data_IF_328384613102
#
_entry.id   IF_328384613102
#
_cell.length_a   1.000
_cell.length_b   1.000
_cell.length_c   1.000
_cell.angle_alpha   90.00
_cell.angle_beta   90.00
_cell.angle_gamma   90.00
#
_symmetry.space_group_name_H-M   'P 1'
#
loop_
_entity.id
_entity.type
_entity.pdbx_description
1 polymer ?
#
# COMPACT_ATOMS: atom_id res chain seq x y z
N UNK A 1 -4.73 -39.68 14.65
CA UNK A 1 -4.48 -38.31 14.24
C UNK A 1 -3.37 -37.70 14.70
N UNK A 2 -2.57 -38.14 13.56
CA UNK A 2 -1.16 -38.01 13.24
C UNK A 2 -0.80 -35.83 13.21
N UNK A 3 -0.12 -35.64 14.20
CA UNK A 3 0.58 -34.68 14.52
C UNK A 3 0.28 -33.36 13.19
N UNK A 4 0.49 -33.81 11.95
CA UNK A 4 -0.18 -32.88 10.76
C UNK A 4 -1.38 -33.49 10.88
N UNK A 5 -2.60 -34.01 11.20
CA UNK A 5 -3.47 -33.74 10.96
C UNK A 5 -4.29 -32.76 12.52
N UNK A 6 -3.29 -32.81 13.38
CA UNK A 6 -3.27 -31.95 14.66
C UNK A 6 -3.59 -30.53 14.22
N UNK A 7 -1.83 -30.19 14.25
CA UNK A 7 -1.28 -28.90 13.21
C UNK A 7 -2.65 -28.35 12.32
N UNK A 8 -3.03 -29.14 11.43
CA UNK A 8 -4.14 -28.43 9.87
C UNK A 8 -5.58 -28.32 10.98
N UNK A 9 -5.97 -28.98 11.65
CA UNK A 9 -7.36 -28.63 12.71
C UNK A 9 -6.95 -27.66 13.39
N UNK A 10 -5.95 -27.28 13.84
CA UNK A 10 -5.22 -26.10 14.85
C UNK A 10 -5.66 -24.97 14.05
N UNK A 11 -4.78 -24.81 12.52
CA UNK A 11 -4.98 -23.74 11.44
C UNK A 11 -6.41 -23.78 10.88
N UNK A 12 -6.91 -24.44 10.76
CA UNK A 12 -8.80 -24.44 10.29
C UNK A 12 -9.42 -23.20 11.54
N UNK A 13 -8.86 -23.91 12.78
CA UNK A 13 -9.87 -23.15 14.07
C UNK A 13 -9.17 -21.74 13.77
N UNK A 14 -7.90 -21.47 13.96
CA UNK A 14 -7.76 -20.17 13.59
C UNK A 14 -7.71 -19.45 12.08
N UNK A 15 -8.35 -19.72 11.66
CA UNK A 15 -8.39 -19.33 10.71
C UNK A 15 -10.15 -18.64 10.66
N UNK A 16 -10.82 -19.39 11.19
CA UNK A 16 -12.41 -19.58 11.72
C UNK A 16 -12.45 -18.31 12.41
N UNK A 17 -11.75 -18.33 13.58
CA UNK A 17 -11.54 -17.31 14.76
C UNK A 17 -10.86 -16.03 14.24
N UNK A 18 -9.70 -16.05 12.89
CA UNK A 18 -9.56 -14.76 12.84
C UNK A 18 -10.67 -14.08 11.82
N UNK A 19 -11.40 -15.07 11.26
CA UNK A 19 -12.74 -14.45 10.02
C UNK A 19 -13.86 -13.69 11.35
N UNK A 20 -14.21 -14.43 12.27
CA UNK A 20 -15.01 -14.01 13.38
C UNK A 20 -14.75 -12.59 14.20
N UNK A 21 -13.31 -12.49 14.01
CA UNK A 21 -12.78 -10.82 14.41
C UNK A 21 -12.59 -9.77 13.87
N UNK A 22 -12.17 -10.68 13.04
CA UNK A 22 -12.56 -9.41 12.01
C UNK A 22 -14.41 -9.01 10.99
N UNK A 23 -15.22 -9.92 11.33
CA UNK A 23 -16.18 -9.47 11.54
C UNK A 23 -16.42 -8.68 12.27
N UNK A 24 -15.87 -8.96 13.75
CA UNK A 24 -16.69 -8.07 14.84
C UNK A 24 -15.62 -6.52 14.72
N UNK A 25 -14.59 -6.52 14.05
CA UNK A 25 -13.82 -5.51 13.84
C UNK A 25 -14.97 -4.59 12.63
N UNK A 26 -15.61 -5.55 11.72
CA UNK A 26 -15.90 -4.67 10.79
C UNK A 26 -17.79 -3.77 11.27
N UNK A 27 -18.14 -4.57 12.50
CA UNK A 27 -19.16 -4.23 12.69
C UNK A 27 -18.93 -3.36 13.57
N UNK A 28 -17.78 -2.59 14.03
CA UNK A 28 -17.82 -1.06 14.91
C UNK A 28 -17.87 0.04 13.66
N UNK A 29 -16.55 1.34 14.36
CA UNK A 29 -16.34 1.91 13.23
C UNK A 29 -14.58 1.18 12.88
N UNK A 30 -14.78 0.42 12.16
CA UNK A 30 -13.23 -0.12 11.56
C UNK A 30 -12.35 0.70 11.08
N UNK A 31 -12.73 2.21 10.36
CA UNK A 31 -11.92 2.81 9.65
C UNK A 31 -11.07 3.84 10.72
N UNK A 32 -11.86 4.31 11.68
CA UNK A 32 -10.93 4.90 13.04
C UNK A 32 -10.05 3.73 13.77
N UNK A 33 -10.49 2.68 13.70
CA UNK A 33 -9.70 1.51 14.78
C UNK A 33 -8.35 1.52 13.85
N UNK A 34 -8.99 1.37 12.79
CA UNK A 34 -7.41 0.70 11.50
C UNK A 34 -6.79 2.09 11.96
N UNK A 35 -7.22 3.71 11.49
CA UNK A 35 -6.21 4.76 11.82
C UNK A 35 -5.21 4.68 12.81
N UNK A 36 -6.22 4.24 14.21
CA UNK A 36 -5.41 4.55 15.41
C UNK A 36 -4.33 3.19 15.39
N UNK A 37 -4.47 2.20 14.80
CA UNK A 37 -3.65 0.61 14.43
C UNK A 37 -2.34 1.49 13.92
N UNK A 38 -2.56 2.58 13.23
CA UNK A 38 -1.76 2.88 11.91
C UNK A 38 -0.27 3.99 12.58
N UNK A 39 -1.75 5.04 13.07
CA UNK A 39 -0.88 6.14 13.71
C UNK A 39 0.33 5.53 15.24
N UNK A 40 -0.41 4.11 15.99
CA UNK A 40 0.37 3.71 17.20
C UNK A 40 1.85 2.97 16.84
N UNK A 41 1.85 2.35 15.52
CA UNK A 41 2.90 1.93 14.96
C UNK A 41 2.71 0.76 15.25
N UNK A 42 2.23 -0.30 15.86
CA UNK A 42 1.86 -1.63 16.44
C UNK A 42 1.08 -2.13 15.93
N UNK A 43 1.20 -3.70 15.24
CA UNK A 43 0.45 -4.39 14.85
C UNK A 43 0.02 -4.01 13.31
N UNK A 44 0.52 -2.93 13.13
CA UNK A 44 0.79 -2.99 11.24
C UNK A 44 0.57 -4.06 10.15
N UNK A 45 1.23 -4.88 10.65
CA UNK A 45 0.93 -6.14 9.84
C UNK A 45 -0.23 -6.54 9.86
N UNK A 46 -0.52 -6.70 10.82
CA UNK A 46 -2.27 -7.13 11.49
C UNK A 46 -3.10 -6.90 10.21
N UNK A 47 -3.00 -5.05 10.55
CA UNK A 47 -3.90 -4.28 9.99
C UNK A 47 -3.91 -4.32 8.49
N UNK A 48 -3.06 -4.29 7.86
CA UNK A 48 -2.40 -4.62 6.47
C UNK A 48 -3.01 -6.18 6.47
N UNK A 49 -2.84 -6.89 6.61
CA UNK A 49 -3.32 -8.66 6.48
C UNK A 49 -5.22 -8.38 6.22
N UNK A 50 -5.43 -7.88 7.32
CA UNK A 50 -6.91 -7.66 7.24
C UNK A 50 -7.49 -6.98 6.23
N UNK A 51 -7.07 -5.71 6.12
CA UNK A 51 -7.31 -5.09 5.02
C UNK A 51 -7.42 -6.02 3.52
N UNK A 52 -6.27 -6.58 3.34
CA UNK A 52 -6.19 -7.25 1.97
C UNK A 52 -7.00 -8.13 1.94
N UNK A 53 -7.28 -9.34 3.16
CA UNK A 53 -8.21 -10.07 2.96
C UNK A 53 -9.86 -9.74 3.00
N UNK A 54 -10.11 -8.11 2.96
CA UNK A 54 -11.07 -8.23 2.80
C UNK A 54 -11.77 -6.85 1.59
N UNK A 55 -10.18 -6.39 1.03
CA UNK A 55 -10.21 -5.61 -0.09
C UNK A 55 -11.24 -5.58 -1.23
N UNK A 56 -11.76 -6.91 -1.40
CA UNK A 56 -12.28 -7.49 -2.54
C UNK A 56 -13.57 -7.16 -1.82
N UNK A 57 -14.04 -7.21 -0.82
CA UNK A 57 -15.36 -7.43 -0.12
C UNK A 57 -16.07 -5.60 0.30
N UNK A 58 -14.67 -5.33 0.68
CA UNK A 58 -14.97 -3.93 1.58
C UNK A 58 -14.39 -2.69 0.51
N UNK A 59 -14.15 -2.14 -0.63
CA UNK A 59 -13.68 -1.07 -1.49
C UNK A 59 -13.42 -0.25 -0.71
N UNK A 60 -14.40 0.39 -0.52
CA UNK A 60 -14.79 1.77 0.61
C UNK A 60 -14.01 1.89 1.58
N UNK A 61 -13.51 0.60 2.33
CA UNK A 61 -12.62 0.19 3.45
C UNK A 61 -11.21 0.91 3.15
N UNK A 62 -10.68 0.24 2.20
CA UNK A 62 -9.49 0.43 1.58
C UNK A 62 -9.17 1.84 0.98
N UNK A 63 -10.34 2.78 0.45
CA UNK A 63 -10.11 3.88 -0.16
C UNK A 63 -10.31 5.22 1.24
N UNK A 64 -10.63 4.50 2.48
CA UNK A 64 -11.15 5.41 3.51
C UNK A 64 -9.88 5.39 4.21
N UNK A 65 -8.92 4.28 3.81
CA UNK A 65 -7.54 3.94 4.24
C UNK A 65 -6.16 4.01 3.32
N UNK A 66 -6.71 4.84 2.24
CA UNK A 66 -5.95 5.19 1.17
C UNK A 66 -4.69 5.95 1.71
N UNK A 67 -4.28 7.37 2.19
CA UNK A 67 -3.34 7.38 3.06
C UNK A 67 -2.39 6.96 3.73
N UNK A 68 -3.06 6.07 4.58
CA UNK A 68 -2.09 5.08 5.63
C UNK A 68 -1.78 3.74 4.71
N UNK A 69 -2.64 3.55 3.31
CA UNK A 69 -1.69 2.48 2.72
C UNK A 69 -0.90 3.20 1.72
N UNK A 70 -1.07 4.23 1.40
CA UNK A 70 -0.11 5.05 0.66
C UNK A 70 1.01 5.11 1.20
N UNK A 71 1.35 5.66 2.70
CA UNK A 71 2.50 5.89 3.33
C UNK A 71 3.29 4.50 3.69
N UNK A 72 2.92 3.28 3.98
CA UNK A 72 2.88 2.05 3.75
C UNK A 72 3.59 1.54 2.67
N UNK A 73 3.02 1.65 1.54
CA UNK A 73 3.68 1.14 -0.02
C UNK A 73 4.40 1.97 0.03
N UNK A 74 5.05 3.10 0.37
CA UNK A 74 6.43 3.71 0.08
C UNK A 74 7.71 3.10 0.56
N UNK A 75 7.24 1.81 1.89
CA UNK A 75 8.27 1.31 2.82
C UNK A 75 8.77 0.36 1.42
N UNK A 76 10.00 -0.34 2.00
CA UNK A 76 10.93 -1.34 1.52
C UNK A 76 10.75 -2.47 2.20
N UNK A 77 9.43 -2.93 2.42
CA UNK A 77 9.32 -4.42 3.24
C UNK A 77 7.77 -5.33 2.83
N UNK A 78 7.93 -6.54 2.55
CA UNK A 78 7.05 -7.20 2.18
C UNK A 78 5.29 -6.85 2.66
N UNK A 79 5.50 -5.72 3.54
CA UNK A 79 3.62 -5.33 3.98
C UNK A 79 3.85 -4.01 2.72
N UNK A 80 4.92 -3.36 3.01
CA UNK A 80 5.00 -2.84 1.41
C UNK A 80 4.40 -3.17 -0.24
N UNK A 81 4.79 -4.13 -0.35
CA UNK A 81 4.24 -4.49 -1.52
C UNK A 81 2.51 -5.28 -1.32
N UNK A 82 2.77 -5.89 -0.41
CA UNK A 82 0.97 -5.91 0.11
C UNK A 82 0.18 -4.67 -0.06
N UNK A 83 1.07 -3.43 0.34
CA UNK A 83 -0.26 -2.62 0.17
C UNK A 83 -0.39 -1.75 -1.04
N UNK A 84 0.90 -2.00 -2.27
CA UNK A 84 0.95 -1.92 -3.29
C UNK A 84 -0.16 -2.76 -4.34
N UNK A 85 -0.44 -3.98 -3.68
CA UNK A 85 -1.53 -5.04 -4.24
C UNK A 85 -2.45 -4.33 -3.74
N UNK A 86 -3.12 -4.06 -2.63
CA UNK A 86 -4.56 -3.57 -1.85
C UNK A 86 -4.74 -2.63 -2.67
N UNK A 87 -4.19 -1.37 -3.09
CA UNK A 87 -4.25 -0.26 -4.06
C UNK A 87 -4.50 -0.44 -5.35
N UNK A 88 -3.63 -1.34 -5.87
CA UNK A 88 -3.75 -1.55 -7.82
C UNK A 88 -4.96 -2.70 -7.06
N UNK A 89 -5.67 -3.27 -6.44
CA UNK A 89 -7.32 -3.85 -6.58
C UNK A 89 -8.41 -2.51 -6.61
N UNK A 90 -7.93 -1.23 -5.88
CA UNK A 90 -9.15 -0.89 -6.03
C UNK A 90 -9.44 0.11 -8.07
N UNK A 91 -10.31 -0.12 -7.46
CA UNK A 91 -10.92 0.76 -9.05
C UNK A 91 -10.64 2.24 -9.09
N UNK A 92 -10.30 2.52 -10.72
CA UNK A 92 -9.48 3.44 -11.00
C UNK A 92 -9.94 4.93 -10.22
N UNK A 93 -11.96 4.91 -10.41
CA UNK A 93 -12.29 6.18 -10.12
C UNK A 93 -12.30 6.28 -8.22
N UNK A 94 -12.06 4.99 -7.62
CA UNK A 94 -11.95 5.23 -6.19
C UNK A 94 -10.45 5.42 -5.80
N UNK A 95 -9.36 5.01 -6.33
CA UNK A 95 -8.26 5.05 -6.25
C UNK A 95 -7.44 6.67 -6.55
N UNK A 96 -7.91 6.98 -7.95
CA UNK A 96 -7.12 7.83 -9.08
C UNK A 96 -6.79 9.46 -8.14
N UNK A 97 -8.15 9.88 -7.71
CA UNK A 97 -8.68 11.09 -7.07
C UNK A 97 -7.60 11.67 -5.68
N UNK A 98 -7.30 10.48 -5.13
CA UNK A 98 -6.59 10.73 -3.59
C UNK A 98 -5.29 10.60 -4.09
N UNK A 99 -5.27 9.38 -4.64
CA UNK A 99 -3.61 8.66 -5.33
C UNK A 99 -2.77 9.93 -5.70
N UNK A 100 -3.84 10.85 -6.69
CA UNK A 100 -2.64 11.65 -7.74
C UNK A 100 -2.51 12.60 -6.72
N UNK A 101 -3.42 13.14 -5.55
CA UNK A 101 -3.44 14.30 -4.90
C UNK A 101 -1.92 14.19 -3.62
N UNK A 102 -1.97 12.56 -3.05
CA UNK A 102 -0.82 12.28 -2.45
C UNK A 102 0.53 12.02 -3.20
N UNK A 103 0.96 11.34 -4.53
CA UNK A 103 1.64 11.35 -5.58
C UNK A 103 2.51 12.95 -5.65
N UNK A 104 1.19 13.95 -5.92
CA UNK A 104 1.55 15.31 -6.76
C UNK A 104 2.55 15.61 -5.60
N UNK A 105 2.58 15.80 -4.28
CA UNK A 105 2.89 16.03 -2.82
C UNK A 105 4.42 15.63 -3.31
N UNK A 106 4.34 14.40 -3.71
CA UNK A 106 5.91 13.95 -3.40
C UNK A 106 6.73 13.93 -4.43
N UNK A 107 6.18 13.98 -5.25
CA UNK A 107 6.68 14.71 -6.98
C UNK A 107 6.94 16.07 -6.50
N UNK A 108 6.08 17.02 -6.12
CA UNK A 108 6.24 18.75 -6.40
C UNK A 108 7.63 18.96 -5.26
N UNK A 109 8.27 17.82 -4.69
CA UNK A 109 9.43 18.42 -3.61
C UNK A 109 10.07 17.18 -3.70
N UNK A 110 10.56 16.60 -4.54
CA UNK A 110 11.64 15.29 -3.99
C UNK A 110 12.70 15.44 -3.26
N UNK A 111 12.31 14.62 -2.18
CA UNK A 111 13.58 14.65 -1.28
C UNK A 111 15.06 13.90 -1.23
N UNK A 112 15.56 14.23 -1.66
CA UNK A 112 17.05 13.31 -1.27
C UNK A 112 17.46 12.58 -0.65
N UNK A 113 16.96 12.62 0.39
CA UNK A 113 16.91 11.62 1.92
C UNK A 113 16.34 10.90 1.62
N UNK A 114 14.96 10.81 0.59
CA UNK A 114 13.67 9.67 1.10
C UNK A 114 13.84 9.23 -0.52
N UNK A 115 14.71 9.13 -1.07
CA UNK A 115 15.05 8.52 -2.69
C UNK A 115 14.50 7.33 -2.61
N UNK A 116 14.55 6.12 -1.59
CA UNK A 116 14.11 5.00 -1.59
C UNK A 116 12.25 4.78 -1.77
N UNK A 117 12.20 6.26 -0.96
CA UNK A 117 10.20 6.49 -0.69
C UNK A 117 10.07 6.95 -2.56
N UNK A 118 11.06 7.60 -3.12
CA UNK A 118 10.33 7.64 -4.34
C UNK A 118 10.63 7.08 -5.56
N UNK A 119 11.74 5.83 -4.81
CA UNK A 119 11.61 4.54 -5.82
C UNK A 119 10.85 3.81 -5.73
N UNK A 120 10.38 3.83 -4.23
CA UNK A 120 8.82 2.77 -4.43
C UNK A 120 7.65 3.40 -4.68
N UNK A 121 7.29 4.98 -4.58
CA UNK A 121 6.35 5.45 -5.27
C UNK A 121 6.62 5.53 -6.87
N UNK A 122 8.23 5.46 -7.91
CA UNK A 122 7.59 4.80 -8.97
C UNK A 122 7.40 3.23 -9.25
N UNK A 123 7.79 2.46 -8.28
CA UNK A 123 6.98 1.26 -8.38
C UNK A 123 6.09 1.05 -8.23
N UNK A 124 4.80 1.66 -7.45
CA UNK A 124 3.63 1.80 -7.12
C UNK A 124 2.66 1.89 -8.38
N UNK A 125 3.70 3.70 -8.98
CA UNK A 125 2.86 4.20 -10.39
C UNK A 125 2.58 3.61 -11.43
N UNK A 126 3.78 2.33 -11.34
CA UNK A 126 4.18 1.70 -12.66
C UNK A 126 3.29 0.63 -12.52
N UNK A 127 3.07 -0.40 -10.90
CA UNK A 127 2.76 -1.35 -10.58
C UNK A 127 0.61 -1.37 -10.72
N UNK A 128 0.45 -0.43 -10.85
CA UNK A 128 -1.53 0.20 -11.16
C UNK A 128 -1.49 1.30 -12.50
N UNK A 129 -0.72 1.21 -13.20
CA UNK A 129 -0.63 2.03 -14.51
C UNK A 129 -0.88 3.24 -14.62
N UNK A 130 -0.31 3.61 -13.46
CA UNK A 130 -0.61 5.92 -13.58
C UNK A 130 0.64 6.07 -14.55
N UNK A 131 0.84 5.67 -15.46
CA UNK A 131 2.20 6.05 -16.07
C UNK A 131 2.67 7.81 -16.33
N UNK A 132 1.16 8.29 -16.48
CA UNK A 132 1.12 9.34 -16.22
C UNK A 132 1.60 10.35 -15.03
N UNK A 133 1.45 9.86 -13.87
CA UNK A 133 2.17 10.12 -13.11
C UNK A 133 3.64 9.73 -12.67
N UNK A 134 4.00 8.73 -13.09
CA UNK A 134 5.29 7.74 -13.13
C UNK A 134 6.44 9.35 -14.21
N UNK A 135 5.90 9.20 -15.42
CA UNK A 135 6.85 10.26 -16.62
C UNK A 135 7.05 11.99 -15.60
N UNK A 136 5.78 12.30 -14.75
CA UNK A 136 5.99 13.40 -13.52
C UNK A 136 6.85 13.24 -12.84
N UNK A 137 6.78 12.06 -12.43
CA UNK A 137 7.99 11.91 -11.41
C UNK A 137 9.58 11.74 -11.94
N UNK A 138 9.45 11.24 -13.30
CA UNK A 138 10.96 10.93 -13.28
C UNK A 138 11.29 12.18 -14.19
N UNK A 139 10.24 13.06 -14.60
CA UNK A 139 10.92 14.74 -15.01
C UNK A 139 11.27 15.19 -13.94
N UNK A 140 10.44 15.31 -12.42
CA UNK A 140 10.62 16.00 -11.59
C UNK A 140 12.72 16.04 -10.87
N UNK A 141 12.87 14.14 -11.15
CA UNK A 141 14.07 14.24 -10.66
C UNK A 141 15.15 13.40 -11.80
N UNK A 142 15.02 14.12 -12.70
CA UNK A 142 15.95 13.79 -13.77
C UNK A 142 17.58 14.93 -14.07
N UNK A 143 17.02 16.22 -13.26
CA UNK A 143 18.01 16.67 -13.47
C UNK A 143 18.65 16.96 -11.70
N UNK A 144 18.04 16.28 -10.96
CA UNK A 144 18.40 16.43 -9.56
C UNK A 144 20.04 16.51 -9.20
N UNK A 145 20.78 16.87 -8.38
CA UNK A 145 22.29 16.48 -8.37
C UNK A 145 22.12 15.70 -6.92
N UNK A 146 21.47 14.74 -6.59
CA UNK A 146 21.61 13.42 -6.17
C UNK A 146 21.54 12.26 -6.77
N UNK A 147 22.15 11.49 -7.22
CA UNK A 147 22.36 10.54 -8.31
C UNK A 147 21.50 9.28 -8.38
N UNK A 148 21.10 9.19 -6.58
CA UNK A 148 20.30 7.99 -6.45
C UNK A 148 18.86 8.26 -7.07
N UNK A 149 18.49 9.79 -6.93
CA UNK A 149 17.20 10.25 -7.48
C UNK A 149 17.42 9.97 -9.14
N UNK A 150 18.38 10.21 -9.91
CA UNK A 150 18.75 10.40 -11.40
C UNK A 150 18.20 8.67 -11.54
N UNK A 151 18.63 7.89 -10.96
CA UNK A 151 18.35 6.50 -11.20
C UNK A 151 17.13 6.35 -11.80
N UNK A 152 15.78 7.33 -10.90
CA UNK A 152 14.79 6.94 -11.13
C UNK A 152 14.08 7.10 -12.36
N UNK A 153 14.65 8.44 -13.03
CA UNK A 153 13.99 8.44 -14.56
C UNK A 153 14.85 7.70 -15.56
N UNK A 154 15.77 7.11 -15.03
CA UNK A 154 17.17 5.74 -15.87
C UNK A 154 16.53 4.57 -15.66
N UNK A 155 15.59 3.94 -14.35
CA UNK A 155 15.55 2.53 -14.35
C UNK A 155 14.37 1.92 -14.57
N UNK A 156 13.28 2.89 -15.31
CA UNK A 156 11.81 2.73 -15.59
C UNK A 156 11.52 3.17 -17.27
N UNK A 157 11.00 2.03 -17.81
CA UNK A 157 10.64 2.61 -19.04
C UNK A 157 10.18 3.59 -19.75
N UNK A 158 10.60 4.43 -20.42
CA UNK A 158 9.87 5.25 -20.75
C UNK A 158 8.43 4.94 -21.46
N UNK A 159 7.39 5.83 -21.41
CA UNK A 159 6.09 5.59 -21.87
C UNK A 159 5.85 6.95 -22.40
N UNK A 160 5.54 6.70 -23.91
CA UNK A 160 5.37 7.55 -24.74
C UNK A 160 3.83 7.82 -25.08
#
# INVERSE_FOLDING_TARGET
MDKADKAWKALEKATASYRDAGDAVLATDAVETLRAVFASGSSHHAAIRFIGDRAVERPELVQALLPELFDTALGDSPIAARARYILAGLWPSMRDPQLEALAAREIANPDPDRWEELRALAVLLEHIGRLDLLEALKDAVRDSPEEALRWIAEDFPQHS
#
